data_IF_245756027480
#
_entry.id   IF_245756027480
#
_cell.length_a   1.000
_cell.length_b   1.000
_cell.length_c   1.000
_cell.angle_alpha   90.00
_cell.angle_beta   90.00
_cell.angle_gamma   90.00
#
_symmetry.space_group_name_H-M   'P 1'
#
loop_
_entity.id
_entity.type
_entity.pdbx_description
1 polymer ?
#
# COMPACT_ATOMS: atom_id res chain seq x y z
N UNK A 1 -41.73 -56.76 15.53
CA UNK A 1 -41.46 -55.31 15.54
C UNK A 1 -40.47 -54.90 17.10
N UNK A 2 -39.78 -54.12 16.92
CA UNK A 2 -38.87 -53.94 17.82
C UNK A 2 -37.59 -52.61 17.87
N UNK A 3 -37.80 -51.67 18.05
CA UNK A 3 -36.46 -50.53 18.58
C UNK A 3 -36.10 -49.64 17.60
N UNK A 4 -36.59 -48.74 17.65
CA UNK A 4 -36.02 -47.26 17.23
C UNK A 4 -34.91 -46.86 18.06
N UNK A 5 -33.76 -46.99 17.77
CA UNK A 5 -33.08 -45.62 18.30
C UNK A 5 -32.76 -44.57 17.12
N UNK A 6 -32.82 -43.54 17.61
CA UNK A 6 -32.12 -42.61 16.81
C UNK A 6 -30.54 -42.41 17.73
N UNK A 7 -30.17 -41.95 16.93
CA UNK A 7 -29.24 -40.91 17.27
C UNK A 7 -27.65 -40.17 16.32
N UNK A 8 -27.90 -38.93 16.51
CA UNK A 8 -26.62 -38.61 15.99
C UNK A 8 -25.77 -38.44 14.57
N UNK A 9 -25.69 -37.45 13.96
CA UNK A 9 -25.09 -36.46 13.26
C UNK A 9 -23.37 -36.48 13.06
N UNK A 10 -23.59 -37.03 12.03
CA UNK A 10 -22.19 -37.10 11.55
C UNK A 10 -21.95 -35.66 10.87
N UNK A 11 -21.04 -35.09 11.84
CA UNK A 11 -20.43 -34.01 11.67
C UNK A 11 -19.77 -34.20 10.98
N UNK A 12 -20.14 -33.65 9.24
CA UNK A 12 -18.68 -33.47 8.24
C UNK A 12 -18.54 -31.69 8.64
N UNK A 13 -17.35 -31.67 8.83
CA UNK A 13 -16.85 -30.06 8.37
C UNK A 13 -15.41 -30.33 9.32
N UNK A 14 -14.09 -31.06 9.09
CA UNK A 14 -12.74 -29.80 9.22
C UNK A 14 -12.35 -29.28 7.64
N UNK A 15 -13.08 -28.13 7.49
CA UNK A 15 -12.82 -27.80 5.59
C UNK A 15 -12.91 -26.27 6.12
N UNK A 16 -12.53 -25.19 7.14
CA UNK A 16 -12.81 -24.15 7.67
C UNK A 16 -11.48 -23.81 7.77
N UNK A 17 -10.31 -24.61 7.58
CA UNK A 17 -9.17 -24.01 7.61
C UNK A 17 -8.60 -23.32 6.11
N UNK A 18 -8.86 -23.09 5.16
CA UNK A 18 -8.42 -22.36 3.94
C UNK A 18 -7.96 -21.18 4.54
N UNK A 19 -7.00 -20.71 5.17
CA UNK A 19 -6.35 -19.60 5.66
C UNK A 19 -6.40 -18.61 4.33
N UNK A 20 -7.01 -17.08 4.86
CA UNK A 20 -6.60 -16.21 3.72
C UNK A 20 -5.31 -16.51 2.92
N UNK A 21 -4.98 -16.88 1.85
CA UNK A 21 -4.01 -16.45 1.18
C UNK A 21 -3.79 -15.28 1.19
N UNK A 22 -3.10 -14.18 2.15
CA UNK A 22 -2.68 -12.71 1.36
C UNK A 22 -2.03 -13.11 0.22
N UNK A 23 -3.11 -12.44 -0.43
CA UNK A 23 -2.48 -11.92 -1.71
C UNK A 23 -1.67 -10.96 -1.52
N UNK A 24 -0.46 -10.87 -1.25
CA UNK A 24 1.02 -9.49 -0.80
C UNK A 24 0.61 -9.48 -2.72
N UNK A 25 0.09 -7.96 -2.46
CA UNK A 25 0.44 -7.06 -3.86
C UNK A 25 1.16 -7.21 -4.06
N UNK A 26 1.76 -7.39 -5.36
CA UNK A 26 3.03 -7.37 -6.32
C UNK A 26 3.98 -6.53 -5.39
N UNK A 27 4.56 -6.39 -4.15
CA UNK A 27 6.18 -6.03 -3.88
C UNK A 27 6.60 -6.09 -5.12
N UNK A 28 6.83 -5.08 -5.65
CA UNK A 28 8.02 -4.83 -6.61
C UNK A 28 8.97 -5.48 -6.41
N UNK A 29 10.06 -6.62 -6.84
CA UNK A 29 11.23 -7.21 -6.31
C UNK A 29 12.33 -6.05 -5.67
N UNK A 30 12.33 -5.78 -4.72
CA UNK A 30 13.48 -5.35 -3.87
C UNK A 30 14.26 -5.98 -4.36
N UNK A 31 15.09 -5.97 -5.34
CA UNK A 31 16.30 -6.85 -5.89
C UNK A 31 17.21 -6.72 -4.80
N UNK A 32 17.60 -6.86 -3.61
CA UNK A 32 18.32 -7.58 -2.53
C UNK A 32 19.78 -8.12 -3.64
N UNK A 33 19.93 -7.82 -4.47
CA UNK A 33 20.74 -8.69 -5.05
C UNK A 33 22.29 -9.02 -4.41
N UNK A 34 22.43 -9.86 -3.64
CA UNK A 34 23.14 -10.59 -3.43
C UNK A 34 24.13 -10.85 -4.64
N UNK A 35 24.40 -10.34 -5.88
CA UNK A 35 25.64 -10.92 -6.67
C UNK A 35 26.81 -11.09 -6.07
N UNK A 36 27.18 -12.29 -5.99
CA UNK A 36 28.60 -13.17 -6.60
C UNK A 36 29.34 -12.00 -7.25
N UNK A 37 30.25 -11.53 -6.52
CA UNK A 37 31.43 -10.51 -6.53
C UNK A 37 31.79 -11.23 -7.87
N UNK A 38 31.78 -10.93 -9.25
CA UNK A 38 33.01 -11.06 -10.60
C UNK A 38 33.29 -10.02 -10.96
N UNK A 39 34.51 -9.36 -10.83
CA UNK A 39 35.39 -8.09 -10.83
C UNK A 39 35.75 -7.42 -11.96
N UNK A 40 34.68 -6.56 -12.22
CA UNK A 40 34.86 -5.96 -13.52
C UNK A 40 34.69 -4.19 -12.95
N UNK A 41 35.46 -3.37 -13.07
CA UNK A 41 35.51 -2.08 -12.95
C UNK A 41 35.00 -0.95 -13.57
N UNK A 42 33.82 -1.89 -13.84
CA UNK A 42 32.15 -0.79 -13.63
C UNK A 42 32.30 -0.27 -12.71
N UNK A 43 32.24 1.28 -12.11
CA UNK A 43 31.46 2.12 -11.85
C UNK A 43 29.85 1.45 -10.97
N UNK A 44 29.49 0.86 -10.45
CA UNK A 44 28.65 0.22 -10.34
C UNK A 44 27.57 1.35 -9.65
N UNK A 45 26.46 1.97 -10.74
CA UNK A 45 26.05 3.35 -10.83
C UNK A 45 24.58 2.97 -9.79
N UNK A 46 24.79 3.17 -8.58
CA UNK A 46 23.32 3.02 -7.77
C UNK A 46 22.31 3.89 -8.11
N UNK A 47 21.02 3.19 -8.37
CA UNK A 47 20.01 3.88 -8.70
C UNK A 47 18.71 3.66 -7.71
N UNK A 48 17.99 4.77 -7.16
CA UNK A 48 16.75 4.90 -6.50
C UNK A 48 15.52 5.40 -7.01
N UNK A 49 14.09 5.04 -6.67
CA UNK A 49 13.19 5.81 -6.69
C UNK A 49 12.72 6.62 -5.43
N UNK A 50 12.41 7.52 -5.70
CA UNK A 50 11.77 8.97 -4.04
C UNK A 50 10.28 9.43 -4.76
N UNK A 51 9.83 9.52 -3.81
CA UNK A 51 8.21 10.14 -4.22
C UNK A 51 7.92 11.22 -2.87
N UNK A 52 7.81 12.29 -3.59
CA UNK A 52 7.24 13.39 -2.52
C UNK A 52 5.49 13.56 -3.01
N UNK A 53 4.72 13.48 -1.74
CA UNK A 53 3.32 13.67 -2.16
C UNK A 53 2.60 14.78 -1.56
N UNK A 54 1.98 15.53 -2.06
CA UNK A 54 1.10 17.25 -1.44
C UNK A 54 1.70 18.02 -1.09
N UNK A 55 3.15 18.19 -1.70
CA UNK A 55 3.44 20.08 -1.50
C UNK A 55 4.61 19.43 -0.63
N UNK A 56 4.89 18.32 -0.31
CA UNK A 56 6.68 18.03 0.22
C UNK A 56 7.41 18.50 -0.61
N UNK A 57 8.74 19.16 -0.68
CA UNK A 57 9.69 18.86 -1.79
C UNK A 57 11.12 18.77 -1.34
N UNK A 58 11.23 17.80 -0.98
CA UNK A 58 12.39 17.21 -0.22
C UNK A 58 13.83 16.39 -1.20
N UNK A 59 13.29 16.88 -2.52
CA UNK A 59 14.15 16.18 -3.97
C UNK A 59 15.89 17.41 -3.83
N UNK A 60 15.88 18.50 -2.99
CA UNK A 60 16.83 18.94 -2.86
C UNK A 60 17.98 18.66 -2.08
N UNK A 61 17.51 17.73 -0.82
CA UNK A 61 18.45 16.97 -0.03
C UNK A 61 19.33 16.54 -0.95
N UNK A 62 18.58 15.38 -1.87
CA UNK A 62 18.84 14.49 -2.84
C UNK A 62 20.26 15.05 -3.71
N UNK A 63 19.92 16.34 -4.76
CA UNK A 63 20.58 16.84 -5.28
C UNK A 63 21.59 17.37 -4.35
N UNK A 64 21.86 17.76 -3.74
CA UNK A 64 22.99 18.52 -2.71
C UNK A 64 23.62 16.96 -2.06
N UNK A 65 23.51 16.44 -2.37
CA UNK A 65 24.17 14.57 -1.66
C UNK A 65 24.82 14.19 -3.38
N UNK A 66 24.51 14.89 -4.28
CA UNK A 66 25.01 14.60 -5.81
C UNK A 66 24.53 13.33 -6.76
N UNK A 67 22.90 13.42 -5.74
CA UNK A 67 22.58 12.27 -6.92
C UNK A 67 21.85 13.01 -8.45
N UNK A 68 21.91 12.28 -9.19
CA UNK A 68 21.40 12.88 -11.01
C UNK A 68 19.89 12.26 -10.89
N UNK A 69 19.00 13.05 -11.57
CA UNK A 69 17.53 12.91 -11.98
C UNK A 69 17.67 12.55 -13.38
N UNK A 70 17.31 11.34 -13.57
CA UNK A 70 17.41 10.66 -14.43
C UNK A 70 15.72 10.76 -15.19
N UNK A 71 14.77 10.25 -14.21
CA UNK A 71 13.57 10.48 -14.62
C UNK A 71 12.68 11.57 -13.66
N UNK A 72 11.35 12.40 -13.71
CA UNK A 72 10.75 12.42 -13.28
C UNK A 72 9.13 12.82 -13.94
N UNK A 73 8.39 12.14 -13.10
CA UNK A 73 7.15 11.61 -13.20
C UNK A 73 5.90 12.55 -12.74
N UNK A 74 5.04 12.51 -12.75
CA UNK A 74 3.79 13.42 -11.64
C UNK A 74 2.29 12.46 -12.07
N UNK A 75 1.77 12.31 -10.47
CA UNK A 75 0.78 11.69 -10.54
C UNK A 75 -0.37 12.78 -9.36
N UNK A 76 -1.51 12.24 -9.97
CA UNK A 76 -3.19 12.77 -8.57
C UNK A 76 -2.68 11.48 -7.71
N UNK A 77 -2.95 12.39 -6.41
CA UNK A 77 -2.74 11.75 -5.00
C UNK A 77 -4.17 12.45 -3.90
N UNK A 78 -4.67 11.75 -3.06
CA UNK A 78 -5.18 12.12 -1.78
C UNK A 78 -4.35 12.67 -0.99
N UNK A 79 -4.40 13.45 -0.25
CA UNK A 79 -3.35 14.02 0.75
C UNK A 79 -4.14 14.29 2.28
N UNK A 80 -5.17 14.63 2.11
CA UNK A 80 -5.83 14.00 3.12
C UNK A 80 -7.38 14.01 3.20
N UNK A 81 -8.19 13.30 4.10
CA UNK A 81 -9.02 12.71 4.13
C UNK A 81 -10.05 13.38 5.34
N UNK A 82 -11.43 13.20 4.70
CA UNK A 82 -12.59 14.46 5.67
C UNK A 82 -13.39 13.41 6.27
N UNK A 83 -14.19 13.03 7.49
CA UNK A 83 -15.23 12.67 7.68
C UNK A 83 -16.12 13.74 7.64
N UNK A 84 -17.46 13.14 6.72
CA UNK A 84 -18.49 13.97 6.32
C UNK A 84 -19.64 13.25 6.78
N UNK A 85 -21.11 14.09 7.31
CA UNK A 85 -21.98 13.28 7.67
C UNK A 85 -22.90 12.63 6.39
N UNK A 86 -23.17 11.01 6.83
CA UNK A 86 -23.59 9.93 5.66
C UNK A 86 -25.10 10.98 4.78
N UNK A 87 -25.67 11.59 5.62
CA UNK A 87 -27.01 12.40 5.28
C UNK A 87 -27.40 13.47 5.87
N UNK A 88 -27.60 14.14 4.98
CA UNK A 88 -28.10 15.71 5.76
C UNK A 88 -29.15 15.52 7.38
N UNK A 89 -29.36 14.90 7.45
CA UNK A 89 -30.24 14.75 8.56
C UNK A 89 -29.72 14.47 9.87
N UNK A 90 -28.40 13.77 9.90
CA UNK A 90 -27.59 12.97 10.25
C UNK A 90 -26.46 13.75 11.32
N UNK A 91 -26.43 13.72 13.29
CA UNK A 91 -25.94 14.36 13.88
C UNK A 91 -24.51 12.93 14.22
N UNK A 92 -23.20 13.82 13.80
CA UNK A 92 -22.43 12.91 14.05
C UNK A 92 -21.55 12.72 15.01
N UNK A 93 -22.27 13.55 15.99
CA UNK A 93 -21.71 12.92 17.71
C UNK A 93 -22.53 12.38 18.15
N UNK A 94 -23.64 11.72 17.64
CA UNK A 94 -25.07 11.15 18.01
C UNK A 94 -25.28 9.79 17.43
N UNK A 95 -25.41 9.61 16.35
CA UNK A 95 -25.42 8.82 15.45
C UNK A 95 -24.63 7.88 15.12
N UNK A 96 -25.07 6.75 15.26
CA UNK A 96 -23.77 5.81 14.31
C UNK A 96 -23.48 5.36 13.35
N UNK A 97 -22.62 5.50 12.89
CA UNK A 97 -22.64 5.16 11.10
C UNK A 97 -22.80 6.58 10.72
N UNK A 98 -22.63 7.45 11.21
CA UNK A 98 -22.72 8.80 10.69
C UNK A 98 -21.97 9.83 9.78
N UNK A 99 -20.68 8.97 9.72
CA UNK A 99 -19.82 9.71 9.43
C UNK A 99 -19.05 8.90 8.17
N UNK A 100 -19.11 9.31 7.05
CA UNK A 100 -18.33 8.84 5.58
C UNK A 100 -17.65 9.55 5.73
N UNK A 101 -15.95 8.89 5.51
CA UNK A 101 -14.71 9.47 4.69
C UNK A 101 -14.21 9.27 3.12
N UNK A 102 -14.34 10.76 3.10
CA UNK A 102 -13.49 11.50 1.72
C UNK A 102 -12.68 12.20 1.64
N UNK A 103 -12.02 12.20 -0.05
CA UNK A 103 -11.09 12.74 0.02
C UNK A 103 -11.28 14.23 0.66
N UNK A 104 -10.46 14.99 0.97
CA UNK A 104 -10.55 16.31 1.14
C UNK A 104 -10.05 17.27 0.31
N UNK A 105 -8.35 16.93 0.62
CA UNK A 105 -7.37 17.21 -0.03
C UNK A 105 -6.65 16.50 -1.10
N UNK A 106 -6.88 16.93 -2.69
CA UNK A 106 -6.26 15.96 -3.57
C UNK A 106 -4.67 17.00 -4.22
N UNK A 107 -4.24 16.20 -4.29
CA UNK A 107 -2.67 17.37 -4.59
C UNK A 107 -1.70 16.09 -5.59
N UNK A 108 -0.83 16.68 -5.99
CA UNK A 108 0.25 16.02 -6.78
C UNK A 108 1.19 15.25 -5.98
N UNK A 109 1.40 14.00 -6.47
CA UNK A 109 2.71 13.32 -6.31
C UNK A 109 3.65 13.43 -7.36
N UNK A 110 4.81 13.56 -6.42
CA UNK A 110 5.90 14.10 -7.83
C UNK A 110 7.06 12.19 -7.25
N UNK A 111 7.09 11.61 -8.66
CA UNK A 111 8.25 10.77 -8.65
C UNK A 111 9.60 10.87 -9.25
N UNK A 112 10.50 9.96 -8.59
CA UNK A 112 11.86 10.74 -9.29
C UNK A 112 12.69 9.28 -9.28
N UNK A 113 13.31 9.27 -10.67
CA UNK A 113 14.21 8.50 -10.41
C UNK A 113 15.70 8.77 -10.64
N UNK A 114 16.46 8.27 -9.66
CA UNK A 114 17.99 9.02 -9.24
C UNK A 114 18.87 8.28 -9.91
N UNK A 115 19.95 8.67 -10.03
CA UNK A 115 21.62 7.78 -10.18
C UNK A 115 22.21 8.57 -9.62
N UNK A 116 23.44 7.74 -8.83
CA UNK A 116 24.66 8.16 -8.12
C UNK A 116 25.81 7.45 -8.55
#
# INVERSE_FOLDING_TARGET
MKKIKNFLKIIFIPILLSSCKTLTNKEYPIINSQETINESTNSVKKRMEIKFSCGDDGILEYLDDGWIILKEDSQEKICTWKSVPATKSCDMDKDKGCKITKPDKIGEEKIYLLEK
#
